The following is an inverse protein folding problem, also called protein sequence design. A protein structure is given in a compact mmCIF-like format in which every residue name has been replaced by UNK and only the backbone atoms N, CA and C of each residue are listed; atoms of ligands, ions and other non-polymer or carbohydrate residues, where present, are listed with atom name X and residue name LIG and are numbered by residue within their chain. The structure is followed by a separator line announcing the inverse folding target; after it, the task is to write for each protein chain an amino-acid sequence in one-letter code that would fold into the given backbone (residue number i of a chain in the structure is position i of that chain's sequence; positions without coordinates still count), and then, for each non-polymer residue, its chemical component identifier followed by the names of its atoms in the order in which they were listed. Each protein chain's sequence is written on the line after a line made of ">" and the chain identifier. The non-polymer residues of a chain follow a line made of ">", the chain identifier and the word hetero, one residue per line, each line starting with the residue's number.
data_IF_659376655544
#
_entry.id   IF_659376655544
#
_cell.length_a   1.000
_cell.length_b   1.000
_cell.length_c   1.000
_cell.angle_alpha   90.00
_cell.angle_beta   90.00
_cell.angle_gamma   90.00
#
_symmetry.space_group_name_H-M   'P 1'
#
loop_
_entity.id
_entity.type
_entity.pdbx_description
1 polymer ?
#
# COMPACT_ATOMS: atom_id res chain seq x y z
N UNK A 1 1.80 -6.39 16.22
CA UNK A 1 1.04 -5.07 16.32
C UNK A 1 -0.29 -5.06 16.97
N UNK A 2 -0.93 -5.72 17.73
CA UNK A 2 -2.57 -5.80 18.11
C UNK A 2 -3.02 -4.95 18.75
N UNK A 3 -2.38 -3.89 19.20
CA UNK A 3 -2.89 -2.98 20.37
C UNK A 3 -3.48 -2.07 19.78
N UNK A 4 -3.49 -1.31 18.30
CA UNK A 4 -4.34 -0.21 17.75
C UNK A 4 -5.36 -0.20 17.24
N UNK A 5 -6.09 -1.60 16.44
CA UNK A 5 -7.44 -1.73 16.41
C UNK A 5 -7.72 -2.70 16.85
N UNK A 6 -8.00 -3.04 18.01
CA UNK A 6 -9.06 -4.23 18.98
C UNK A 6 -10.02 -4.69 18.13
N UNK A 7 -10.92 -4.02 18.14
CA UNK A 7 -12.03 -4.15 17.40
C UNK A 7 -11.93 -5.36 16.16
N UNK A 8 -11.27 -5.10 15.02
CA UNK A 8 -11.28 -6.16 13.83
C UNK A 8 -10.99 -7.36 14.02
N UNK A 9 -10.84 -8.18 15.21
CA UNK A 9 -11.03 -9.55 15.75
C UNK A 9 -9.86 -10.47 15.22
N UNK A 10 -8.95 -10.07 14.34
CA UNK A 10 -7.77 -10.58 13.69
C UNK A 10 -6.78 -9.78 13.20
N UNK A 11 -5.88 -10.50 13.84
CA UNK A 11 -4.39 -9.19 12.84
C UNK A 11 -4.35 -9.71 11.36
N UNK A 12 -3.93 -9.28 10.54
CA UNK A 12 -4.30 -9.43 8.94
C UNK A 12 -2.64 -9.96 8.89
N UNK A 13 -2.67 -11.28 8.18
CA UNK A 13 -1.25 -12.46 8.53
C UNK A 13 -0.85 -11.67 6.28
N UNK A 14 -0.16 -11.39 6.41
CA UNK A 14 0.55 -11.00 4.77
C UNK A 14 1.57 -12.50 4.52
N UNK A 15 1.15 -12.84 3.17
CA UNK A 15 1.55 -14.20 2.85
C UNK A 15 2.28 -13.88 2.45
N UNK A 16 3.94 -13.62 3.23
CA UNK A 16 4.76 -12.94 2.17
C UNK A 16 6.14 -13.97 2.03
N UNK A 17 6.08 -15.25 2.03
CA UNK A 17 6.62 -16.45 1.83
C UNK A 17 6.07 -16.93 0.27
N UNK A 18 4.65 -17.33 0.45
CA UNK A 18 4.50 -17.22 -0.35
C UNK A 18 3.93 -16.84 -1.60
N UNK A 19 4.15 -15.44 -1.30
CA UNK A 19 3.87 -14.37 -2.26
C UNK A 19 6.04 -14.18 -3.14
N UNK A 20 6.05 -14.39 -2.25
CA UNK A 20 8.24 -14.25 -2.59
C UNK A 20 8.02 -15.90 -4.04
N UNK A 21 7.32 -16.88 -3.42
CA UNK A 21 7.29 -18.30 -4.14
C UNK A 21 6.81 -18.02 -6.15
N UNK A 22 6.36 -16.65 -6.29
CA UNK A 22 5.95 -16.62 -7.40
C UNK A 22 6.81 -15.84 -8.19
N UNK A 23 7.97 -15.48 -7.68
CA UNK A 23 9.35 -14.52 -8.16
C UNK A 23 9.05 -13.42 -9.29
N UNK A 24 8.30 -13.05 -8.88
CA UNK A 24 7.60 -11.39 -9.99
C UNK A 24 8.12 -10.13 -9.22
N UNK A 25 8.54 -9.81 -10.65
CA UNK A 25 9.05 -8.05 -9.80
C UNK A 25 7.75 -7.72 -9.31
N UNK A 26 7.37 -6.75 -8.10
CA UNK A 26 7.15 -6.72 -7.33
C UNK A 26 7.35 -4.68 -6.90
N UNK A 27 6.08 -3.60 -7.12
CA UNK A 27 6.09 -2.42 -6.61
C UNK A 27 5.26 -2.12 -5.83
N UNK A 28 5.93 -1.24 -4.57
CA UNK A 28 5.14 -0.47 -3.98
C UNK A 28 4.99 0.49 -3.77
N UNK A 29 3.35 1.38 -4.19
CA UNK A 29 3.14 2.33 -4.56
C UNK A 29 1.61 2.46 -3.38
N UNK A 30 1.74 3.90 -2.53
CA UNK A 30 0.53 4.20 -1.78
C UNK A 30 0.42 5.49 -1.48
N UNK A 31 -0.44 6.21 -0.70
CA UNK A 31 -0.40 7.68 -0.35
C UNK A 31 0.59 7.94 0.59
N UNK A 32 1.33 9.27 0.69
CA UNK A 32 2.00 9.62 1.61
C UNK A 32 1.12 9.69 2.77
N UNK A 33 1.60 9.28 3.83
CA UNK A 33 0.57 9.79 5.36
C UNK A 33 1.41 9.44 6.48
N UNK A 34 0.59 9.41 7.73
CA UNK A 34 1.37 8.48 8.90
C UNK A 34 0.28 8.33 9.56
N UNK A 35 0.82 7.18 10.69
CA UNK A 35 0.20 6.62 11.33
C UNK A 35 -0.73 5.39 10.67
N UNK A 36 -0.26 4.11 9.98
CA UNK A 36 -1.07 3.64 9.50
C UNK A 36 -1.14 2.54 10.46
N UNK A 37 -2.27 2.04 10.10
CA UNK A 37 -2.74 0.98 11.46
C UNK A 37 -3.29 1.39 13.01
N UNK A 38 -2.77 3.02 12.58
CA UNK A 38 -2.85 3.71 14.23
C UNK A 38 -4.33 4.59 14.15
N UNK A 39 -4.49 4.54 15.29
CA UNK A 39 -5.97 5.67 15.95
C UNK A 39 -5.98 7.13 14.93
N UNK A 40 -4.80 7.51 14.76
CA UNK A 40 -4.90 9.17 14.13
C UNK A 40 -3.75 8.33 12.54
N UNK A 41 -4.39 7.89 12.18
CA UNK A 41 -4.02 7.35 10.43
C UNK A 41 -4.92 8.49 9.61
N UNK A 42 -3.66 9.15 9.00
CA UNK A 42 -4.44 9.97 8.05
C UNK A 42 -3.37 10.02 6.93
N UNK A 43 -3.89 10.25 5.76
CA UNK A 43 -3.35 10.85 4.29
C UNK A 43 -3.12 12.22 4.37
N UNK A 44 -2.11 12.42 3.19
CA UNK A 44 -2.25 13.89 2.46
C UNK A 44 -3.17 13.57 1.23
N UNK A 45 -4.19 14.35 1.43
CA UNK A 45 -5.34 14.52 0.52
C UNK A 45 -4.80 15.01 -0.96
N UNK A 46 -4.05 16.08 -1.43
CA UNK A 46 -3.58 16.20 -2.93
C UNK A 46 -1.81 15.17 -2.74
N UNK A 47 -1.98 14.59 -2.42
CA UNK A 47 -1.19 13.58 -2.73
C UNK A 47 -1.67 12.27 -2.99
N UNK A 48 -3.08 11.58 -2.15
CA UNK A 48 -3.39 10.60 -2.19
C UNK A 48 -4.54 10.68 -3.42
N UNK A 49 -4.95 11.82 -3.77
CA UNK A 49 -6.30 12.28 -4.66
C UNK A 49 -5.72 12.59 -5.99
N UNK A 50 -4.40 13.39 -5.97
CA UNK A 50 -4.08 14.01 -7.11
C UNK A 50 -2.93 13.27 -7.72
N UNK A 51 -1.74 13.09 -7.23
CA UNK A 51 -0.43 13.04 -7.27
C UNK A 51 -0.43 11.69 -7.39
N UNK A 52 -1.09 10.36 -6.50
CA UNK A 52 -0.87 9.23 -6.65
C UNK A 52 -1.86 8.44 -7.42
N UNK A 53 -2.85 9.03 -8.45
CA UNK A 53 -3.47 8.35 -9.13
C UNK A 53 -2.70 8.59 -10.61
N UNK A 54 -2.01 9.91 -11.00
CA UNK A 54 -1.20 9.88 -12.67
C UNK A 54 0.15 8.68 -12.02
N UNK A 55 1.11 8.60 -11.14
CA UNK A 55 1.81 8.07 -10.68
C UNK A 55 1.47 6.18 -10.94
N UNK A 56 0.35 5.71 -10.49
CA UNK A 56 0.21 4.76 -10.70
C UNK A 56 -0.41 4.12 -12.10
N UNK A 57 -0.74 5.18 -13.12
CA UNK A 57 -0.87 5.10 -14.42
C UNK A 57 0.19 5.35 -15.33
N UNK A 58 1.11 5.93 -14.68
CA UNK A 58 2.39 6.37 -15.21
C UNK A 58 3.42 4.95 -14.85
N UNK A 59 3.40 4.81 -13.92
CA UNK A 59 3.82 3.52 -13.59
C UNK A 59 3.60 1.99 -14.28
N UNK A 60 2.24 2.46 -14.17
CA UNK A 60 1.71 0.59 -15.56
C UNK A 60 2.59 1.03 -16.68
N UNK A 61 2.19 2.13 -17.44
CA UNK A 61 2.74 2.41 -18.76
C UNK A 61 3.76 2.30 -19.16
N UNK A 62 4.69 2.69 -17.84
CA UNK A 62 6.39 2.45 -18.54
C UNK A 62 6.82 1.11 -18.04
N UNK A 63 5.86 0.07 -17.46
CA UNK A 63 6.40 -1.22 -16.76
C UNK A 63 5.74 -1.95 -17.98
N UNK A 64 4.84 -1.76 -18.77
CA UNK A 64 4.58 -2.38 -20.15
C UNK A 64 4.10 -1.73 -21.23
N UNK A 65 5.24 -0.79 -21.55
CA UNK A 65 5.48 -0.14 -22.71
C UNK A 65 6.86 -1.29 -23.23
N UNK A 66 6.40 -1.71 -24.74
CA UNK A 66 7.83 -2.28 -25.36
C UNK A 66 8.41 -1.81 -25.92
#
# INVERSE_FOLDING_TARGET
>A
MSRQLPSLGREYHLPVEESRALDLDVVNLGPWGRDAHGRLERVHAPHAFGVLPALLVETVQRAFAS
#
